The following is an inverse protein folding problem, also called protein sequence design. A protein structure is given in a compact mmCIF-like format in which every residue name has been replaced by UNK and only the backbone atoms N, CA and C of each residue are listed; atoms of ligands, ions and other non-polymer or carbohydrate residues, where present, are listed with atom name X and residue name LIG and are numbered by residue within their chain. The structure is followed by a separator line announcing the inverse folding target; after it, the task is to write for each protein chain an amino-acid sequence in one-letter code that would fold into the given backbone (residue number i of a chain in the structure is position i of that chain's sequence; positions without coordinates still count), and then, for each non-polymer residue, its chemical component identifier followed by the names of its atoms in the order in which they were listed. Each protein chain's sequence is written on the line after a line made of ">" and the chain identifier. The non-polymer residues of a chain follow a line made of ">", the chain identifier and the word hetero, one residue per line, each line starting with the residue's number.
data_IF_446127611374
#
_entry.id   IF_446127611374
#
_cell.length_a   1.000
_cell.length_b   1.000
_cell.length_c   1.000
_cell.angle_alpha   90.00
_cell.angle_beta   90.00
_cell.angle_gamma   90.00
#
_symmetry.space_group_name_H-M   'P 1'
#
loop_
_entity.id
_entity.type
_entity.pdbx_description
1 polymer ?
#
# COMPACT_ATOMS: atom_id res chain seq x y z
N UNK A 1 -4.96 -23.86 -5.23
CA UNK A 1 -4.42 -22.96 -3.99
C UNK A 1 -5.08 -21.54 -4.78
N UNK A 2 -4.98 -21.13 -3.30
CA UNK A 2 -6.04 -20.18 -3.30
C UNK A 2 -5.10 -18.96 -4.00
N UNK A 3 -5.91 -18.07 -4.61
CA UNK A 3 -5.94 -16.88 -5.32
C UNK A 3 -5.40 -16.23 -4.21
N UNK A 4 -3.57 -15.88 -4.45
CA UNK A 4 -3.29 -14.27 -3.83
C UNK A 4 -3.88 -13.44 -3.44
N UNK A 5 -4.94 -13.12 -4.80
CA UNK A 5 -6.01 -12.05 -4.61
C UNK A 5 -6.96 -11.93 -3.34
N UNK A 6 -7.12 -13.56 -3.13
CA UNK A 6 -8.49 -13.51 -2.14
C UNK A 6 -7.28 -13.56 -0.47
N UNK A 7 -6.37 -13.93 -0.60
CA UNK A 7 -5.15 -13.72 0.33
C UNK A 7 -5.20 -12.20 1.12
N UNK A 8 -4.94 -11.57 -0.33
CA UNK A 8 -4.36 -10.36 0.16
C UNK A 8 -5.83 -9.36 1.14
N UNK A 9 -7.23 -9.79 0.23
CA UNK A 9 -8.86 -9.52 0.87
C UNK A 9 -8.78 -9.97 2.07
N UNK A 10 -8.59 -10.91 2.23
CA UNK A 10 -8.60 -11.47 4.03
C UNK A 10 -8.30 -11.09 5.16
N UNK A 11 -7.00 -10.24 4.35
CA UNK A 11 -5.89 -9.37 5.45
C UNK A 11 -6.69 -7.67 6.03
N UNK A 12 -7.72 -7.28 4.99
CA UNK A 12 -7.91 -5.86 4.82
C UNK A 12 -8.52 -5.82 6.37
N UNK A 13 -7.65 -4.79 7.03
CA UNK A 13 -8.53 -3.80 7.84
C UNK A 13 -9.54 -2.83 7.61
N UNK A 14 -10.48 -2.55 8.28
CA UNK A 14 -11.34 -1.59 8.42
C UNK A 14 -10.76 -0.30 9.32
N UNK A 15 -10.44 0.67 9.19
CA UNK A 15 -10.30 1.50 9.40
C UNK A 15 -11.55 2.98 10.29
N UNK A 16 -11.23 3.38 11.35
CA UNK A 16 -12.69 3.68 11.66
C UNK A 16 -13.75 4.51 10.87
N UNK A 17 -12.58 5.31 9.20
CA UNK A 17 -13.66 6.13 8.41
C UNK A 17 -13.95 4.96 7.37
N UNK A 18 -14.41 4.03 7.86
CA UNK A 18 -14.52 2.73 7.04
C UNK A 18 -14.37 2.21 5.54
N UNK A 19 -12.97 3.24 5.46
CA UNK A 19 -11.84 2.47 4.52
C UNK A 19 -11.29 1.13 5.11
N UNK A 20 -10.95 0.67 4.03
CA UNK A 20 -9.55 -0.23 3.93
C UNK A 20 -8.41 -0.43 3.93
N UNK A 21 -7.79 -0.68 4.62
CA UNK A 21 -6.05 -0.91 4.49
C UNK A 21 -5.99 -2.22 4.27
N UNK A 22 -4.36 -3.01 3.69
CA UNK A 22 -3.58 -3.98 4.10
C UNK A 22 -2.28 -3.46 4.66
N UNK A 23 -1.87 -4.24 5.92
CA UNK A 23 -0.81 -4.19 6.33
C UNK A 23 0.59 -3.90 5.33
N UNK A 24 1.79 -3.44 5.64
CA UNK A 24 2.67 -3.72 4.29
C UNK A 24 3.40 -5.08 5.28
N UNK A 25 3.60 -5.62 6.57
CA UNK A 25 4.19 -6.30 7.03
C UNK A 25 3.14 -7.85 6.71
N UNK A 26 2.22 -7.64 6.95
CA UNK A 26 1.13 -8.86 5.41
C UNK A 26 2.11 -8.87 3.92
N UNK A 27 2.18 -7.52 3.38
CA UNK A 27 2.90 -8.14 1.85
C UNK A 27 3.99 -8.95 2.02
N UNK A 28 5.38 -8.73 3.04
CA UNK A 28 6.25 -9.25 3.14
C UNK A 28 5.98 -10.76 3.27
N UNK A 29 4.82 -11.35 4.13
CA UNK A 29 4.57 -12.18 4.80
C UNK A 29 3.94 -13.63 3.50
N UNK A 30 3.01 -12.95 2.62
CA UNK A 30 2.23 -12.89 1.41
C UNK A 30 3.15 -13.27 0.24
N UNK A 31 3.84 -12.54 -0.02
CA UNK A 31 4.62 -12.37 -1.39
C UNK A 31 5.68 -13.07 -0.73
N UNK A 32 5.87 -14.27 -0.93
CA UNK A 32 7.00 -14.95 -1.32
C UNK A 32 7.57 -14.81 -2.35
N UNK A 33 9.06 -16.02 -2.87
CA UNK A 33 9.57 -15.92 -3.84
C UNK A 33 8.34 -17.31 -4.61
N UNK A 34 8.24 -18.06 -3.96
CA UNK A 34 7.38 -19.44 -4.61
C UNK A 34 6.21 -18.70 -4.89
N UNK A 35 5.42 -17.69 -4.36
CA UNK A 35 4.62 -17.28 -4.14
C UNK A 35 3.83 -16.44 -5.55
N UNK A 36 5.08 -15.36 -5.93
CA UNK A 36 5.52 -14.79 -7.05
C UNK A 36 5.27 -15.45 -8.09
N UNK A 37 6.43 -16.15 -7.75
CA UNK A 37 7.00 -17.42 -9.31
C UNK A 37 5.55 -18.28 -9.28
N UNK A 38 4.72 -18.78 -8.79
CA UNK A 38 3.13 -19.01 -9.32
C UNK A 38 2.34 -18.21 -9.54
N UNK A 39 2.35 -17.03 -9.58
CA UNK A 39 1.71 -15.75 -10.19
C UNK A 39 2.26 -15.39 -11.12
N UNK A 40 3.38 -15.49 -11.77
CA UNK A 40 3.64 -15.16 -12.80
C UNK A 40 3.41 -16.01 -13.80
N UNK A 41 3.59 -17.68 -13.47
CA UNK A 41 3.20 -18.65 -14.44
C UNK A 41 1.88 -18.64 -14.88
N UNK A 42 0.60 -17.94 -13.95
CA UNK A 42 -0.45 -18.29 -14.20
C UNK A 42 -0.96 -16.83 -14.69
N UNK A 43 0.28 -15.80 -14.62
CA UNK A 43 -0.42 -14.34 -15.51
C UNK A 43 0.56 -15.02 -16.79
N UNK A 44 1.17 -16.07 -17.12
CA UNK A 44 1.48 -16.36 -18.81
C UNK A 44 2.93 -14.99 -18.64
N UNK A 45 3.45 -14.83 -17.61
CA UNK A 45 4.75 -14.37 -17.92
C UNK A 45 5.48 -14.64 -18.45
N UNK A 46 6.84 -14.66 -19.40
CA UNK A 46 7.81 -15.29 -19.83
C UNK A 46 8.81 -15.64 -18.99
N UNK A 47 9.42 -16.54 -19.17
CA UNK A 47 10.39 -17.62 -17.59
C UNK A 47 11.25 -16.67 -17.79
N UNK A 48 11.71 -16.14 -19.00
CA UNK A 48 13.50 -14.98 -18.99
C UNK A 48 13.21 -14.10 -17.74
N UNK A 49 11.77 -13.45 -17.52
CA UNK A 49 11.76 -12.17 -16.52
C UNK A 49 11.56 -12.50 -15.62
N UNK A 50 11.28 -13.81 -15.12
CA UNK A 50 10.76 -14.20 -13.52
C UNK A 50 11.48 -14.07 -12.50
N UNK A 51 13.12 -14.11 -12.65
CA UNK A 51 14.10 -13.58 -11.87
C UNK A 51 14.31 -12.39 -11.54
N UNK A 52 14.02 -11.59 -12.44
CA UNK A 52 14.00 -10.32 -12.33
C UNK A 52 12.76 -9.74 -11.84
N UNK A 53 11.63 -9.94 -12.02
CA UNK A 53 10.91 -9.27 -11.54
C UNK A 53 10.54 -10.34 -10.02
N UNK A 54 10.84 -11.12 -9.58
CA UNK A 54 11.14 -11.79 -8.44
C UNK A 54 11.96 -10.57 -7.89
N UNK A 55 12.99 -10.96 -8.33
CA UNK A 55 14.17 -10.07 -7.41
C UNK A 55 13.36 -8.77 -6.88
N UNK A 56 13.18 -7.70 -8.33
CA UNK A 56 12.34 -5.99 -7.88
C UNK A 56 11.14 -6.06 -6.89
N UNK A 57 10.41 -7.12 -7.34
CA UNK A 57 9.07 -7.53 -6.07
C UNK A 57 9.47 -7.06 -5.15
N UNK A 58 10.47 -8.40 -4.22
CA UNK A 58 11.27 -8.44 -3.09
C UNK A 58 11.85 -7.39 -2.90
N UNK A 59 12.63 -6.70 -3.50
CA UNK A 59 13.19 -5.69 -3.23
C UNK A 59 12.49 -4.50 -2.70
N UNK A 60 11.68 -4.01 -3.48
CA UNK A 60 11.45 -2.80 -3.44
C UNK A 60 9.98 -2.38 -4.29
N UNK A 61 9.26 -3.26 -4.35
CA UNK A 61 8.17 -3.23 -5.59
C UNK A 61 6.57 -3.90 -4.97
N UNK A 62 6.84 -4.14 -3.59
CA UNK A 62 5.44 -5.21 -2.84
C UNK A 62 4.80 -4.29 -2.96
N UNK A 63 4.20 -3.07 -2.69
CA UNK A 63 3.05 -2.55 -2.58
C UNK A 63 2.54 -2.46 -4.16
N UNK A 64 3.62 -1.76 -5.11
CA UNK A 64 2.93 -1.86 -6.48
C UNK A 64 2.44 -3.50 -6.85
N UNK A 65 3.19 -4.24 -6.68
CA UNK A 65 2.72 -5.51 -7.09
C UNK A 65 1.51 -5.99 -6.12
N UNK A 66 1.21 -5.74 -5.28
CA UNK A 66 0.22 -6.29 -4.51
C UNK A 66 -0.92 -5.28 -5.14
N UNK A 67 -1.12 -4.08 -5.67
CA UNK A 67 -1.86 -3.32 -5.99
C UNK A 67 -2.34 -4.16 -7.91
N UNK A 68 -1.33 -5.23 -8.44
CA UNK A 68 -1.12 -4.84 -9.51
C UNK A 68 -2.13 -6.41 -9.44
N UNK A 69 -1.68 -7.19 -8.43
CA UNK A 69 -2.50 -8.69 -7.92
C UNK A 69 -3.64 -8.71 -7.70
N UNK A 70 -3.93 -7.31 -7.13
CA UNK A 70 -5.41 -7.14 -6.94
C UNK A 70 -6.45 -6.80 -7.74
N UNK A 71 -6.04 -5.60 -8.88
CA UNK A 71 -6.62 -5.55 -9.73
C UNK A 71 -6.39 -6.38 -11.30
N UNK A 72 -5.67 -7.63 -10.77
CA UNK A 72 -5.68 -8.69 -12.54
C UNK A 72 -4.42 -8.08 -13.35
N UNK A 73 -3.43 -7.16 -13.06
CA UNK A 73 -3.23 -6.86 -14.22
C UNK A 73 -1.46 -6.90 -13.70
N UNK A 74 -1.42 -8.33 -13.50
CA UNK A 74 -0.05 -8.37 -12.61
C UNK A 74 1.19 -8.64 -13.77
N UNK A 75 0.79 -8.99 -15.19
CA UNK A 75 1.49 -8.92 -16.39
C UNK A 75 2.13 -7.16 -16.35
N UNK A 76 1.44 -6.49 -16.29
CA UNK A 76 1.59 -4.85 -16.40
C UNK A 76 2.96 -4.84 -15.19
N UNK A 77 3.52 -5.39 -14.20
CA UNK A 77 4.97 -5.28 -13.64
C UNK A 77 5.74 -5.39 -14.64
N UNK A 78 6.04 -5.57 -15.81
CA UNK A 78 7.47 -5.57 -16.85
C UNK A 78 7.06 -4.00 -17.46
N UNK A 79 6.34 -3.37 -17.37
CA UNK A 79 5.95 -2.06 -17.87
C UNK A 79 6.34 -0.75 -16.85
N UNK A 80 6.25 -0.88 -15.28
CA UNK A 80 6.54 -0.09 -14.42
C UNK A 80 8.01 -0.31 -14.60
N UNK A 81 8.63 -1.65 -14.17
CA UNK A 81 9.93 -2.47 -14.31
C UNK A 81 11.00 -1.29 -15.52
N UNK A 82 10.20 -1.41 -17.16
CA UNK A 82 10.88 -1.03 -18.13
C UNK A 82 10.69 0.52 -18.02
N UNK A 83 9.65 1.20 -17.87
CA UNK A 83 9.64 2.79 -17.50
C UNK A 83 10.34 3.67 -16.44
N UNK A 84 10.46 2.41 -15.75
CA UNK A 84 11.52 2.71 -14.24
C UNK A 84 13.04 2.60 -15.08
N UNK A 85 13.68 3.89 -15.99
CA UNK A 85 15.02 4.03 -16.17
C UNK A 85 16.07 4.32 -15.10
N UNK A 86 16.22 4.31 -13.57
CA UNK A 86 16.76 4.34 -12.54
C UNK A 86 17.68 3.31 -12.40
N UNK A 87 18.86 3.75 -12.14
CA UNK A 87 20.06 2.60 -12.02
C UNK A 87 19.52 2.03 -10.51
N UNK A 88 18.71 2.32 -9.93
CA UNK A 88 18.28 1.43 -8.34
C UNK A 88 16.63 1.80 -8.10
N UNK A 89 15.69 0.97 -9.05
CA UNK A 89 14.34 0.66 -8.74
C UNK A 89 14.03 0.88 -7.54
N UNK A 90 13.23 1.98 -7.15
CA UNK A 90 12.17 2.02 -6.11
C UNK A 90 10.90 1.77 -6.36
N UNK A 91 10.36 1.42 -7.07
CA UNK A 91 9.09 1.62 -7.42
C UNK A 91 8.03 1.87 -6.78
N UNK A 92 8.16 0.91 -5.26
CA UNK A 92 7.17 1.35 -4.43
C UNK A 92 7.29 2.84 -3.99
N UNK A 93 8.25 3.77 -3.46
CA UNK A 93 9.19 5.32 -3.93
C UNK A 93 8.39 5.82 -4.46
N UNK A 94 7.34 5.46 -5.93
CA UNK A 94 6.79 6.64 -6.82
C UNK A 94 5.35 6.67 -6.31
N UNK A 95 4.64 5.44 -5.39
CA UNK A 95 3.89 5.30 -4.88
C UNK A 95 3.01 6.74 -4.28
N UNK A 96 2.29 7.45 -3.86
CA UNK A 96 0.97 6.80 -5.07
C UNK A 96 1.02 7.91 -6.73
N UNK A 97 0.99 7.27 -7.86
CA UNK A 97 0.62 7.58 -8.80
C UNK A 97 -0.54 8.10 -9.35
N UNK A 98 -0.32 8.98 -10.24
CA UNK A 98 -1.51 9.15 -11.01
C UNK A 98 -1.66 9.18 -12.02
N UNK A 99 -3.00 9.70 -13.20
CA UNK A 99 -3.71 9.47 -14.01
C UNK A 99 -2.58 9.82 -15.41
N UNK A 100 -1.58 10.60 -15.03
CA UNK A 100 -0.93 11.16 -16.33
C UNK A 100 0.39 10.02 -16.28
N UNK A 101 1.19 9.86 -14.96
CA UNK A 101 2.23 8.71 -15.17
C UNK A 101 1.68 7.67 -15.46
N UNK A 102 0.73 7.14 -15.34
CA UNK A 102 0.21 5.79 -15.67
C UNK A 102 -0.61 5.21 -17.31
N UNK A 103 -0.57 6.82 -17.61
CA UNK A 103 -0.41 6.71 -19.23
C UNK A 103 0.19 5.98 -19.78
N UNK A 104 1.59 6.19 -19.61
CA UNK A 104 2.60 5.40 -20.28
C UNK A 104 2.88 3.92 -19.95
N UNK A 105 2.37 3.58 -18.94
CA UNK A 105 1.69 1.92 -18.86
C UNK A 105 0.96 1.79 -19.12
N UNK A 106 -0.52 2.19 -18.99
CA UNK A 106 -1.75 1.79 -19.57
C UNK A 106 -2.65 2.88 -20.77
N UNK A 107 -3.14 2.66 -22.26
CA UNK A 107 -3.29 3.66 -23.02
C UNK A 107 -4.60 3.44 -22.46
N UNK A 108 -5.02 2.67 -22.07
CA UNK A 108 -7.02 2.78 -21.52
C UNK A 108 -6.96 3.33 -20.01
N UNK A 109 -8.33 4.02 -20.12
CA UNK A 109 -8.61 4.99 -18.67
C UNK A 109 -9.11 3.88 -17.77
N UNK A 110 -9.62 2.93 -18.12
CA UNK A 110 -10.45 2.15 -16.48
C UNK A 110 -9.05 1.12 -16.20
N UNK A 111 -8.24 0.81 -16.37
CA UNK A 111 -7.25 0.14 -15.75
C UNK A 111 -6.51 1.22 -14.74
N UNK A 112 -6.39 2.19 -15.18
CA UNK A 112 -5.47 3.62 -14.52
C UNK A 112 -6.37 3.73 -13.48
N UNK A 113 -7.55 4.56 -13.70
CA UNK A 113 -8.72 4.41 -12.72
C UNK A 113 -9.06 3.53 -11.45
N UNK A 114 -9.27 1.87 -11.68
CA UNK A 114 -9.02 1.28 -11.07
C UNK A 114 -7.86 1.03 -10.12
N UNK A 115 -6.67 1.45 -10.57
CA UNK A 115 -5.38 1.33 -9.91
C UNK A 115 -5.44 2.56 -8.72
N UNK A 116 -6.07 3.60 -9.21
CA UNK A 116 -5.57 4.90 -8.70
C UNK A 116 -6.59 5.00 -7.31
N UNK A 117 -7.47 3.81 -7.47
CA UNK A 117 -8.82 3.59 -6.58
C UNK A 117 -7.91 2.97 -5.30
N UNK A 118 -7.44 2.06 -6.04
CA UNK A 118 -7.00 0.34 -5.44
C UNK A 118 -5.68 1.00 -4.42
N UNK A 119 -4.90 1.67 -5.14
CA UNK A 119 -3.44 2.03 -4.29
C UNK A 119 -3.44 2.54 -2.89
N UNK A 120 -4.04 3.38 -2.90
CA UNK A 120 -4.70 3.94 -1.24
C UNK A 120 -4.76 2.48 0.05
N UNK A 121 -5.37 1.60 -1.16
CA UNK A 121 -5.47 0.16 0.52
C UNK A 121 -4.10 -0.37 0.96
N UNK A 122 -2.90 0.16 0.28
CA UNK A 122 -1.78 -0.50 0.02
C UNK A 122 -0.50 0.69 0.78
N UNK A 123 -1.23 1.91 0.73
CA UNK A 123 -0.71 3.27 1.06
C UNK A 123 -0.62 3.91 2.89
N UNK A 124 -1.32 2.73 2.96
CA UNK A 124 -1.47 3.36 5.14
C UNK A 124 -0.26 3.27 5.51
N UNK A 125 -0.09 4.91 6.23
CA UNK A 125 0.90 4.70 6.84
C UNK A 125 1.14 4.29 8.14
N UNK A 126 2.78 3.61 8.11
CA UNK A 126 3.29 3.00 9.15
C UNK A 126 3.82 4.13 10.62
N UNK A 127 3.41 4.43 11.42
CA UNK A 127 3.95 5.14 12.29
C UNK A 127 4.85 5.07 13.81
N UNK A 128 6.18 5.68 13.57
CA UNK A 128 6.92 5.41 14.43
C UNK A 128 7.28 6.60 15.11
N UNK A 129 7.93 6.82 16.63
CA UNK A 129 8.55 7.02 17.39
C UNK A 129 9.16 8.66 16.79
N UNK A 130 10.18 8.72 15.67
CA UNK A 130 10.59 9.73 14.76
C UNK A 130 10.48 10.20 13.97
N UNK A 131 8.88 10.44 13.50
CA UNK A 131 9.01 10.62 12.24
C UNK A 131 8.37 11.91 12.92
N UNK A 132 9.08 12.95 12.06
CA UNK A 132 9.23 14.45 11.76
C UNK A 132 7.95 14.67 11.23
N UNK A 133 7.26 15.79 11.31
CA UNK A 133 5.86 16.65 10.58
C UNK A 133 6.04 15.56 9.28
N UNK A 134 4.79 15.08 9.22
CA UNK A 134 4.33 14.35 7.73
C UNK A 134 3.48 15.23 6.98
N UNK A 135 3.24 15.48 5.98
CA UNK A 135 2.05 15.90 5.06
C UNK A 135 1.50 14.63 4.31
N UNK A 136 0.20 14.12 4.78
CA UNK A 136 -0.17 12.89 4.36
C UNK A 136 -1.38 13.43 3.64
N UNK A 137 -1.53 12.74 2.60
CA UNK A 137 -2.58 12.79 1.20
C UNK A 137 -4.15 12.90 1.85
N UNK A 138 -4.79 13.64 1.49
CA UNK A 138 -6.50 13.03 2.41
C UNK A 138 -7.03 11.87 1.88
N UNK A 139 -7.03 11.11 0.94
CA UNK A 139 -6.90 10.22 -0.15
C UNK A 139 -6.21 9.09 1.13
N UNK A 140 -5.40 9.43 1.51
CA UNK A 140 -4.58 8.23 2.35
C UNK A 140 -5.46 7.64 3.69
N UNK A 141 -5.02 6.26 3.69
CA UNK A 141 -6.42 5.47 4.61
C UNK A 141 -5.17 5.23 6.10
N UNK A 142 -5.72 5.85 6.98
CA UNK A 142 -4.94 6.26 8.40
C UNK A 142 -5.15 5.25 8.95
N UNK A 143 -4.60 4.56 9.64
CA UNK A 143 -4.25 3.04 10.39
C UNK A 143 -4.92 2.99 11.73
N UNK A 144 -6.24 4.51 11.53
CA UNK A 144 -7.07 4.35 12.69
C UNK A 144 -8.28 3.61 12.92
N UNK A 145 -8.14 2.65 14.19
CA UNK A 145 -9.65 1.45 14.45
C UNK A 145 -10.47 2.26 15.04
N UNK A 146 -9.91 3.63 15.78
CA UNK A 146 -11.06 3.93 16.58
C UNK A 146 -10.41 5.34 16.95
N UNK A 147 -11.58 6.26 16.87
CA UNK A 147 -11.68 8.20 16.98
C UNK A 147 -12.27 8.37 17.67
N UNK A 148 -12.10 9.02 18.94
CA UNK A 148 -12.97 10.19 19.88
C UNK A 148 -12.85 11.58 20.15
N UNK A 149 -13.13 12.10 20.08
CA UNK A 149 -13.03 13.96 19.93
C UNK A 149 -12.87 14.23 21.58
N UNK A 150 -11.73 14.21 21.96
CA UNK A 150 -11.36 14.65 23.75
C UNK A 150 -11.30 15.94 23.99
N UNK A 151 -11.11 16.75 23.11
CA UNK A 151 -11.28 18.52 22.88
C UNK A 151 -11.30 19.58 21.93
N UNK A 152 -11.37 20.73 21.83
CA UNK A 152 -11.29 22.06 20.59
C UNK A 152 -10.44 22.69 21.71
N UNK A 153 -9.70 23.46 20.88
CA UNK A 153 -9.09 24.96 20.94
C UNK A 153 -9.19 25.72 19.95
N UNK A 154 -9.06 26.93 20.07
CA UNK A 154 -8.34 28.44 19.55
C UNK A 154 -8.12 27.11 17.68
N UNK A 155 -6.54 26.59 17.94
CA UNK A 155 -6.34 25.70 16.64
C UNK A 155 -6.88 24.58 15.85
N UNK A 156 -7.99 24.24 16.39
CA UNK A 156 -8.69 22.82 15.90
C UNK A 156 -9.33 21.93 16.81
N UNK A 157 -9.71 21.18 16.36
CA UNK A 157 -9.89 19.59 17.26
C UNK A 157 -8.69 18.79 17.46
N UNK A 158 -9.00 18.05 18.90
CA UNK A 158 -7.93 17.35 19.07
C UNK A 158 -8.89 16.01 19.28
N UNK A 159 -7.91 14.77 18.96
CA UNK A 159 -8.61 13.35 19.11
C UNK A 159 -7.48 12.44 19.85
N UNK A 160 -8.27 11.10 20.46
CA UNK A 160 -8.03 10.08 20.95
C UNK A 160 -8.23 9.28 19.94
N UNK A 161 -6.93 8.50 19.11
CA UNK A 161 -7.26 7.67 18.18
C UNK A 161 -5.85 6.32 18.82
N UNK A 162 -6.95 5.12 17.60
CA UNK A 162 -6.44 4.04 18.12
C UNK A 162 -6.08 3.52 16.98
N UNK A 163 -4.41 2.80 17.23
CA UNK A 163 -4.29 2.12 15.94
C UNK A 163 -3.65 0.86 16.23
N UNK A 164 -3.65 0.08 14.93
CA UNK A 164 -3.35 -1.39 14.65
C UNK A 164 -1.90 -1.45 15.06
N UNK A 165 -1.89 -2.63 16.24
CA UNK A 165 -0.30 -2.99 16.40
C UNK A 165 0.42 -3.25 14.65
N UNK A 166 0.12 -3.96 13.67
CA UNK A 166 0.83 -3.94 12.78
C UNK A 166 1.11 -3.24 11.72
N UNK A 167 1.07 -1.76 12.51
CA UNK A 167 0.80 -0.33 11.87
C UNK A 167 1.49 0.13 12.64
N UNK A 168 2.28 0.49 13.44
CA UNK A 168 2.97 1.04 14.12
C UNK A 168 4.07 0.08 15.24
N UNK A 169 5.48 1.23 15.43
CA UNK A 169 6.27 0.39 16.35
C UNK A 169 6.42 1.30 17.54
N UNK A 170 5.73 2.12 17.90
CA UNK A 170 5.11 3.21 19.23
C UNK A 170 4.96 2.24 20.23
N UNK A 171 5.94 1.73 21.09
CA UNK A 171 5.96 0.73 22.32
C UNK A 171 5.03 -0.57 22.20
N UNK A 172 5.81 -1.63 22.96
CA UNK A 172 5.56 -2.82 22.88
C UNK A 172 3.60 -3.15 22.87
N UNK A 173 2.79 -1.99 22.90
CA UNK A 173 1.50 -2.11 23.68
C UNK A 173 1.24 -2.60 22.14
N UNK A 174 -0.16 -3.63 22.41
CA UNK A 174 -1.08 -4.00 20.73
C UNK A 174 -2.13 -2.94 20.50
N UNK A 175 -1.87 -1.95 21.13
CA UNK A 175 -2.86 -0.53 20.57
C UNK A 175 -1.94 0.45 21.52
N UNK A 176 -1.81 1.75 20.60
CA UNK A 176 -1.84 2.81 21.09
C UNK A 176 -2.37 3.97 21.23
N UNK A 177 -2.61 4.97 21.94
CA UNK A 177 -3.80 6.27 22.14
C UNK A 177 -2.60 6.91 21.60
N UNK A 178 -3.31 7.91 20.39
CA UNK A 178 -2.60 9.29 20.36
C UNK A 178 -3.37 10.60 20.14
N UNK A 179 -2.51 11.87 20.38
CA UNK A 179 -3.38 12.71 20.31
C UNK A 179 -3.14 13.43 19.01
N UNK A 180 -4.19 13.70 18.20
CA UNK A 180 -4.32 14.21 16.64
C UNK A 180 -4.89 15.70 16.60
N UNK A 181 -4.27 16.22 16.09
CA UNK A 181 -4.60 17.99 15.77
C UNK A 181 -4.91 18.17 14.61
N UNK A 182 -6.49 18.37 14.24
CA UNK A 182 -6.76 18.86 12.58
C UNK A 182 -6.48 20.23 12.82
N UNK A 183 -6.30 20.90 12.09
CA UNK A 183 -5.92 22.31 11.65
C UNK A 183 -7.27 22.45 10.85
N UNK A 184 -7.97 23.70 10.79
CA UNK A 184 -8.98 24.63 10.22
C UNK A 184 -8.57 24.91 9.41
#
# INVERSE_FOLDING_TARGET
>A
MDDLRTILIQYEIESYDRKTFIPFSVLKDVFTKEAISSLMRQASIELFYHNEIIRTVLSCALRLFAILVVIGETKSIQKFIEADHTTQPDLDSKLPFDDETLKEIWSESDERKVFIRKQWMFLSPYIEADQAHRRLSDRAVLPFTAKEKIGAGGYGNVYKVRLAASQHSLNDAKTLSLLVKRLR
#
